data_IF_100023650577
#
_entry.id   IF_100023650577
#
_cell.length_a   1.000
_cell.length_b   1.000
_cell.length_c   1.000
_cell.angle_alpha   90.00
_cell.angle_beta   90.00
_cell.angle_gamma   90.00
#
_symmetry.space_group_name_H-M   'P 1'
#
loop_
_entity.id
_entity.type
_entity.pdbx_description
1 polymer ?
#
# COMPACT_ATOMS: atom_id res chain seq x y z
N UNK A 1 -3.25 -3.03 18.90
CA UNK A 1 -2.38 -3.96 17.24
C UNK A 1 -3.42 -3.83 16.80
N UNK A 2 -3.14 -3.08 15.62
CA UNK A 2 -4.55 -3.50 14.25
C UNK A 2 -3.85 -4.53 13.59
N UNK A 3 -4.53 -5.50 13.67
CA UNK A 3 -4.11 -6.23 12.60
C UNK A 3 -4.68 -6.02 11.69
N UNK A 4 -4.36 -5.41 10.20
CA UNK A 4 -4.55 -5.44 9.14
C UNK A 4 -4.74 -6.68 8.36
N UNK A 5 -5.66 -7.34 7.66
CA UNK A 5 -5.05 -8.48 7.10
C UNK A 5 -4.28 -7.77 5.54
N UNK A 6 -3.37 -8.97 5.04
CA UNK A 6 -2.78 -8.68 4.29
C UNK A 6 -3.55 -8.24 2.66
N UNK A 7 -4.16 -7.52 1.49
CA UNK A 7 -5.11 -7.10 1.08
C UNK A 7 -4.85 -8.02 -0.36
N UNK A 8 -5.79 -8.67 -0.73
CA UNK A 8 -6.26 -9.44 -1.60
C UNK A 8 -6.44 -8.91 -2.98
N UNK A 9 -6.71 -7.99 -3.18
CA UNK A 9 -7.01 -7.07 -4.26
C UNK A 9 -6.49 -5.59 -4.54
N UNK A 10 -6.99 -5.15 -5.99
CA UNK A 10 -6.58 -4.03 -6.06
C UNK A 10 -7.28 -3.08 -5.31
N UNK A 11 -8.68 -3.23 -5.06
CA UNK A 11 -9.77 -2.38 -4.74
C UNK A 11 -8.96 -2.06 -2.90
N UNK A 12 -8.91 -2.83 -2.09
CA UNK A 12 -8.54 -2.88 -1.19
C UNK A 12 -7.17 -1.92 -0.57
N UNK A 13 -6.04 -2.15 -1.47
CA UNK A 13 -4.85 -1.09 -1.37
C UNK A 13 -5.60 0.17 -1.87
N UNK A 14 -6.43 0.10 -2.92
CA UNK A 14 -6.43 1.50 -3.06
C UNK A 14 -7.22 2.54 -1.81
N UNK A 15 -8.08 0.93 -1.48
CA UNK A 15 -8.87 1.78 0.27
C UNK A 15 -7.85 2.29 1.15
N UNK A 16 -7.01 1.22 1.53
CA UNK A 16 -6.03 1.58 2.08
C UNK A 16 -5.24 2.96 1.83
N UNK A 17 -4.31 2.88 0.28
CA UNK A 17 -3.94 4.22 0.42
C UNK A 17 -4.80 5.53 0.34
N UNK A 18 -5.80 5.62 0.31
CA UNK A 18 -7.09 6.56 0.57
C UNK A 18 -6.93 6.94 1.86
N UNK A 19 -6.85 5.95 2.81
CA UNK A 19 -6.73 6.31 4.31
C UNK A 19 -5.61 6.93 4.63
N UNK A 20 -4.59 6.09 4.15
CA UNK A 20 -2.93 6.54 4.37
C UNK A 20 -3.14 7.64 3.97
N UNK A 21 -3.50 8.16 3.22
CA UNK A 21 -3.25 9.64 2.56
C UNK A 21 -3.56 10.88 3.21
N UNK A 22 -4.37 10.33 4.44
CA UNK A 22 -4.52 11.50 5.80
C UNK A 22 -3.12 11.27 6.55
N UNK A 23 -2.59 10.19 6.95
CA UNK A 23 -1.54 10.11 7.55
C UNK A 23 -0.07 10.23 6.85
N UNK A 24 -0.34 10.47 5.12
CA UNK A 24 0.99 10.62 4.64
C UNK A 24 2.02 11.79 5.66
N UNK A 25 1.44 13.16 5.83
CA UNK A 25 2.13 14.04 6.05
C UNK A 25 3.23 13.78 8.01
N UNK A 26 2.96 12.66 8.04
CA UNK A 26 3.55 12.39 9.83
C UNK A 26 4.69 11.18 9.38
N UNK A 27 4.64 10.29 8.06
CA UNK A 27 5.23 9.36 7.79
C UNK A 27 6.54 10.00 6.76
N UNK A 28 7.31 9.63 7.35
CA UNK A 28 8.53 10.00 6.87
C UNK A 28 8.95 9.31 5.51
N UNK A 29 9.40 9.50 4.61
CA UNK A 29 9.37 8.99 3.18
C UNK A 29 7.91 7.81 2.56
N UNK A 30 6.87 8.58 2.79
CA UNK A 30 5.70 7.64 2.61
C UNK A 30 5.69 7.29 0.88
N UNK A 31 5.65 8.57 0.32
CA UNK A 31 5.87 8.39 -1.32
C UNK A 31 6.68 6.94 -1.55
N UNK A 32 7.95 6.78 -0.91
CA UNK A 32 8.92 5.94 -1.28
C UNK A 32 8.32 4.12 -0.67
N UNK A 33 7.26 4.46 0.49
CA UNK A 33 6.89 3.44 1.19
C UNK A 33 5.47 2.75 0.30
N UNK A 34 4.93 3.61 -0.35
CA UNK A 34 3.52 3.79 -1.10
C UNK A 34 3.58 3.65 -2.71
N UNK A 35 4.96 3.15 -3.32
CA UNK A 35 5.66 3.42 -4.50
C UNK A 35 5.05 1.94 -4.72
N UNK A 36 5.58 0.74 -4.14
CA UNK A 36 5.24 -0.45 -4.48
C UNK A 36 3.89 -1.15 -4.61
N UNK A 37 3.20 0.06 -3.41
CA UNK A 37 1.62 -0.73 -3.11
C UNK A 37 0.80 0.46 -4.52
N UNK A 38 1.20 1.70 -4.91
CA UNK A 38 0.36 2.27 -6.05
C UNK A 38 1.29 1.65 -7.40
N UNK A 39 2.60 0.86 -7.58
CA UNK A 39 2.58 0.32 -8.87
C UNK A 39 1.66 -0.91 -9.14
N UNK A 40 1.54 -1.67 -7.71
CA UNK A 40 0.12 -3.03 -7.83
C UNK A 40 -0.95 -2.50 -7.78
N UNK A 41 -0.93 -1.86 -8.07
CA UNK A 41 -2.48 -0.58 -8.30
C UNK A 41 -2.73 -0.64 -9.59
N UNK A 42 -1.68 -0.22 -10.92
CA UNK A 42 -1.87 0.34 -11.65
C UNK A 42 -2.73 -0.23 -12.58
N UNK A 43 -3.59 -0.10 -13.71
CA UNK A 43 -4.35 0.01 -14.41
C UNK A 43 -3.36 -0.69 -15.81
N UNK A 44 -3.97 -2.07 -16.61
CA UNK A 44 -3.03 -2.89 -17.41
C UNK A 44 -1.76 -3.52 -16.84
N UNK A 45 -1.92 -3.97 -15.31
CA UNK A 45 -0.94 -5.08 -15.02
C UNK A 45 -1.95 -5.96 -14.11
N UNK A 46 -1.36 -6.90 -14.15
CA UNK A 46 -1.48 -7.89 -12.95
C UNK A 46 -1.32 -7.55 -11.75
N UNK A 47 -2.41 -7.60 -11.04
CA UNK A 47 -2.27 -7.78 -9.37
C UNK A 47 -1.18 -8.48 -9.25
N UNK A 48 0.03 -8.00 -8.80
CA UNK A 48 0.88 -8.43 -8.08
C UNK A 48 1.35 -8.03 -6.45
N UNK A 49 1.65 -9.06 -5.41
CA UNK A 49 1.99 -8.61 -4.07
C UNK A 49 2.87 -9.26 -4.01
N UNK A 50 4.38 -9.01 -4.31
CA UNK A 50 5.49 -9.42 -3.41
C UNK A 50 5.78 -8.96 -2.21
N UNK A 51 7.33 -8.88 -1.89
CA UNK A 51 7.92 -9.25 -1.53
C UNK A 51 8.22 -7.51 -0.22
N UNK A 52 8.16 -6.81 -1.81
CA UNK A 52 8.14 -5.52 -1.29
C UNK A 52 7.18 -4.18 -1.33
N UNK A 53 5.92 -5.21 -1.57
CA UNK A 53 4.58 -4.66 -1.13
C UNK A 53 4.17 -5.04 0.20
N UNK A 54 4.62 -6.03 0.38
CA UNK A 54 4.49 -6.46 1.79
C UNK A 54 5.06 -5.48 3.10
N UNK A 55 6.53 -6.02 2.58
CA UNK A 55 7.37 -4.81 3.43
C UNK A 55 6.98 -3.06 3.35
N UNK A 56 6.26 -2.85 2.44
CA UNK A 56 5.94 -1.04 2.89
C UNK A 56 4.26 -1.31 3.40
N UNK A 57 3.76 -2.47 3.21
CA UNK A 57 2.63 -2.12 3.75
C UNK A 57 2.43 -2.43 5.21
N UNK A 58 3.59 -3.35 5.44
CA UNK A 58 3.81 -3.32 7.31
C UNK A 58 4.14 -2.05 7.73
N UNK A 59 5.19 -1.51 7.21
CA UNK A 59 6.00 -0.27 7.27
C UNK A 59 5.02 1.33 7.33
N UNK A 60 4.24 1.31 6.78
CA UNK A 60 2.85 2.16 6.70
C UNK A 60 1.31 1.75 7.29
#
# INVERSE_FOLDING_TARGET
MLQWSTPESVTEIRSFLGLDGYYRRFIDGFSKLAMPLTQSTRKNQAFMWDKHCEESFQEL
#
